data_IF_173332634694
#
_entry.id   IF_173332634694
#
_cell.length_a   1.000
_cell.length_b   1.000
_cell.length_c   1.000
_cell.angle_alpha   90.00
_cell.angle_beta   90.00
_cell.angle_gamma   90.00
#
_symmetry.space_group_name_H-M   'P 1'
#
loop_
_entity.id
_entity.type
_entity.pdbx_description
1 polymer ?
#
# COMPACT_ATOMS: atom_id res chain seq x y z
N UNK A 1 30.53 -16.34 -14.98
CA UNK A 1 29.47 -15.29 -15.59
C UNK A 1 27.86 -16.10 -15.89
N UNK A 2 28.04 -17.57 -15.94
CA UNK A 2 26.54 -18.39 -15.95
C UNK A 2 26.25 -17.94 -14.92
N UNK A 3 26.73 -18.40 -13.42
CA UNK A 3 26.44 -18.53 -12.16
C UNK A 3 25.75 -17.46 -11.64
N UNK A 4 25.87 -16.35 -12.49
CA UNK A 4 25.19 -14.96 -11.82
C UNK A 4 24.15 -14.78 -12.77
N UNK A 5 24.50 -14.76 -14.29
CA UNK A 5 22.96 -15.12 -14.68
C UNK A 5 21.90 -16.38 -14.53
N UNK A 6 22.55 -17.19 -14.21
CA UNK A 6 21.40 -18.20 -13.64
C UNK A 6 21.00 -17.90 -12.09
N UNK A 7 21.79 -17.54 -11.24
CA UNK A 7 21.00 -16.92 -9.73
C UNK A 7 20.36 -15.60 -9.76
N UNK A 8 20.42 -14.95 -10.58
CA UNK A 8 19.83 -13.23 -10.89
C UNK A 8 18.48 -13.44 -11.43
N UNK A 9 18.15 -14.52 -12.56
CA UNK A 9 17.54 -15.12 -13.51
C UNK A 9 16.56 -16.14 -12.77
N UNK A 10 16.57 -16.71 -11.62
CA UNK A 10 16.12 -17.95 -11.07
C UNK A 10 15.37 -17.04 -9.58
N UNK A 11 16.21 -15.84 -9.22
CA UNK A 11 15.92 -14.81 -8.25
C UNK A 11 14.53 -14.23 -9.30
N UNK A 12 14.55 -13.28 -9.83
CA UNK A 12 13.72 -12.82 -10.67
C UNK A 12 12.43 -13.55 -10.28
N UNK A 13 12.75 -14.88 -11.29
CA UNK A 13 11.70 -16.27 -11.35
C UNK A 13 11.22 -16.67 -10.83
N UNK A 14 11.42 -17.01 -9.54
CA UNK A 14 11.14 -17.17 -7.93
C UNK A 14 10.53 -15.34 -7.78
N UNK A 15 10.86 -14.88 -7.29
CA UNK A 15 9.82 -13.87 -6.77
C UNK A 15 9.19 -13.25 -7.66
N UNK A 16 8.56 -13.24 -8.39
CA UNK A 16 7.70 -12.94 -9.17
C UNK A 16 6.35 -13.87 -9.86
N UNK A 17 7.09 -14.86 -10.08
CA UNK A 17 6.28 -16.34 -10.60
C UNK A 17 6.07 -17.31 -9.39
N UNK A 18 7.12 -17.82 -8.44
CA UNK A 18 7.00 -19.32 -7.96
C UNK A 18 6.59 -18.78 -6.62
N UNK A 19 7.03 -17.83 -6.06
CA UNK A 19 6.47 -17.48 -4.75
C UNK A 19 5.18 -16.90 -4.64
N UNK A 20 4.54 -16.24 -5.34
CA UNK A 20 2.91 -16.26 -5.44
C UNK A 20 2.11 -17.53 -5.98
N UNK A 21 2.84 -18.50 -6.52
CA UNK A 21 2.14 -19.73 -7.03
C UNK A 21 1.96 -20.51 -5.08
N UNK A 22 3.26 -20.19 -4.83
CA UNK A 22 3.27 -21.32 -3.61
C UNK A 22 2.12 -20.38 -2.58
N UNK A 23 2.32 -18.78 -2.58
CA UNK A 23 1.33 -18.34 -1.69
C UNK A 23 0.08 -18.79 -1.76
N UNK A 24 -0.75 -18.50 -2.98
CA UNK A 24 -1.94 -19.15 -4.10
C UNK A 24 -1.97 -20.34 -3.68
N UNK A 25 -1.04 -21.21 -3.64
CA UNK A 25 -1.13 -23.13 -3.48
C UNK A 25 -1.22 -22.68 -1.61
N UNK A 26 -0.77 -22.70 -1.03
CA UNK A 26 -0.87 -22.41 0.81
C UNK A 26 -1.65 -22.10 1.42
N UNK A 27 -2.54 -20.70 0.38
CA UNK A 27 -3.64 -20.77 0.76
C UNK A 27 -4.88 -21.28 0.80
N UNK A 28 -4.74 -22.16 -0.34
CA UNK A 28 -5.65 -23.47 -0.38
C UNK A 28 -5.34 -24.60 0.66
N UNK A 29 -4.57 -24.77 0.83
CA UNK A 29 -4.05 -26.04 1.54
C UNK A 29 -3.85 -26.29 2.53
N UNK A 30 -3.98 -25.01 3.19
CA UNK A 30 -3.36 -24.11 4.55
C UNK A 30 -4.18 -23.31 5.36
N UNK A 31 -5.28 -23.84 5.67
CA UNK A 31 -6.37 -22.59 5.65
C UNK A 31 -6.65 -23.39 7.12
N UNK A 32 -6.57 -22.00 7.72
CA UNK A 32 -6.87 -21.16 8.96
C UNK A 32 -7.58 -20.33 9.48
N UNK A 33 -8.86 -20.87 9.74
CA UNK A 33 -10.50 -20.10 9.85
C UNK A 33 -10.53 -19.29 10.79
N UNK A 34 -10.99 -18.19 11.08
CA UNK A 34 -11.20 -17.41 12.27
C UNK A 34 -12.53 -17.38 12.47
N UNK A 35 -13.13 -16.86 13.83
CA UNK A 35 -14.06 -16.51 13.99
C UNK A 35 -14.43 -15.06 13.60
N UNK A 36 -15.83 -14.94 12.97
CA UNK A 36 -16.21 -13.74 12.30
C UNK A 36 -18.02 -13.81 12.80
N UNK A 37 -18.05 -13.30 14.10
CA UNK A 37 -19.20 -13.34 14.37
C UNK A 37 -20.03 -11.84 14.37
N UNK A 38 -21.67 -11.49 14.00
CA UNK A 38 -21.70 -10.18 14.42
C UNK A 38 -21.39 -9.77 15.52
N UNK A 39 -20.63 -8.34 15.73
CA UNK A 39 -20.21 -7.55 16.81
C UNK A 39 -20.36 -6.18 16.50
N UNK A 40 -20.38 -5.47 17.40
CA UNK A 40 -20.62 -3.91 17.14
C UNK A 40 -19.61 -2.92 18.46
N UNK A 41 -18.12 -3.54 18.57
CA UNK A 41 -16.91 -3.05 19.36
C UNK A 41 -17.18 -1.51 19.48
N UNK A 42 -16.79 -0.79 20.62
CA UNK A 42 -16.71 0.84 20.03
C UNK A 42 -15.59 0.78 19.48
N UNK A 43 -15.59 1.60 18.26
CA UNK A 43 -14.76 1.67 17.10
C UNK A 43 -14.30 3.20 17.15
N UNK A 44 -12.80 3.48 17.05
CA UNK A 44 -12.47 4.64 16.80
C UNK A 44 -11.62 5.03 15.59
N UNK A 45 -12.73 5.72 14.69
CA UNK A 45 -12.08 6.03 13.14
C UNK A 45 -11.20 6.93 13.03
N UNK A 46 -10.02 7.06 12.45
CA UNK A 46 -8.82 7.81 12.41
C UNK A 46 -8.54 8.03 11.04
N UNK A 47 -8.71 9.94 11.12
CA UNK A 47 -7.85 10.06 9.65
C UNK A 47 -6.95 11.09 9.79
N UNK A 48 -5.67 10.91 9.27
CA UNK A 48 -4.74 12.37 9.39
C UNK A 48 -5.12 12.41 7.89
N UNK A 49 -5.25 14.21 8.24
CA UNK A 49 -5.12 15.12 6.86
C UNK A 49 -4.11 15.84 7.18
N UNK A 50 -3.69 16.19 5.97
CA UNK A 50 -3.09 17.93 5.41
C UNK A 50 -3.41 18.64 3.79
N UNK A 51 -3.71 19.46 4.50
CA UNK A 51 -4.18 20.47 2.97
C UNK A 51 -5.23 19.60 2.01
N UNK A 52 -6.61 18.61 2.90
CA UNK A 52 -7.58 18.00 2.16
C UNK A 52 -8.58 18.57 1.91
N UNK A 53 -9.21 20.36 2.27
CA UNK A 53 -10.54 20.69 2.07
C UNK A 53 -11.25 20.19 0.84
N UNK A 54 -10.76 20.03 -0.31
CA UNK A 54 -11.13 19.50 -1.31
C UNK A 54 -12.03 18.48 -1.59
N UNK A 55 -11.62 17.89 -0.31
CA UNK A 55 -12.24 15.60 -0.37
C UNK A 55 -12.85 15.67 0.78
N UNK A 56 -12.11 16.36 2.27
CA UNK A 56 -12.71 16.02 3.71
C UNK A 56 -14.13 16.09 3.86
N UNK A 57 -14.75 17.22 3.17
CA UNK A 57 -16.23 17.34 3.49
C UNK A 57 -17.25 15.54 2.90
N UNK A 58 -17.01 15.61 1.88
CA UNK A 58 -17.76 14.60 1.12
C UNK A 58 -17.29 12.93 1.76
N UNK A 59 -15.92 13.14 2.40
CA UNK A 59 -15.46 12.08 3.19
C UNK A 59 -16.37 11.67 4.46
N UNK A 60 -16.46 12.63 5.41
CA UNK A 60 -17.37 12.80 6.27
C UNK A 60 -18.71 12.15 6.27
N UNK A 61 -19.30 13.20 5.29
CA UNK A 61 -20.65 12.56 4.75
C UNK A 61 -20.65 11.08 4.66
N UNK A 62 -19.67 10.76 3.64
CA UNK A 62 -19.60 8.88 3.94
C UNK A 62 -19.45 8.26 4.80
N UNK A 63 -18.97 9.03 6.11
CA UNK A 63 -18.54 8.11 7.16
C UNK A 63 -19.86 8.36 8.14
N UNK A 64 -21.09 9.22 7.68
CA UNK A 64 -22.10 9.38 8.86
C UNK A 64 -22.97 8.70 8.03
N UNK A 65 -22.97 7.82 6.35
CA UNK A 65 -23.79 7.02 6.02
C UNK A 65 -23.48 5.49 6.07
N UNK A 66 -22.36 5.57 7.18
CA UNK A 66 -21.78 4.16 7.14
C UNK A 66 -23.16 3.54 8.15
N UNK A 67 -23.37 1.91 8.04
CA UNK A 67 -24.19 1.19 8.73
C UNK A 67 -23.42 0.44 10.13
N UNK A 68 -23.08 1.39 10.83
CA UNK A 68 -22.44 1.34 11.86
C UNK A 68 -23.64 1.96 13.35
N UNK A 69 -23.65 1.65 14.40
CA UNK A 69 -24.36 2.38 15.52
C UNK A 69 -23.48 3.51 16.09
N UNK A 70 -24.12 4.73 16.16
CA UNK A 70 -23.95 5.84 15.88
C UNK A 70 -23.30 6.16 17.46
N UNK A 71 -23.72 5.64 18.64
CA UNK A 71 -22.72 5.79 19.78
C UNK A 71 -21.91 4.36 19.82
N UNK A 72 -21.93 3.94 19.08
CA UNK A 72 -20.11 2.84 19.13
C UNK A 72 -18.96 3.69 18.05
N UNK A 73 -19.40 4.31 17.51
CA UNK A 73 -18.31 5.04 16.18
C UNK A 73 -18.14 6.25 16.69
N UNK A 74 -16.79 6.71 17.03
CA UNK A 74 -16.51 8.08 17.11
C UNK A 74 -15.31 8.49 16.32
N UNK A 75 -15.11 9.53 15.00
CA UNK A 75 -14.32 10.10 14.14
C UNK A 75 -13.49 10.59 14.60
N UNK A 76 -11.79 10.95 14.39
CA UNK A 76 -10.97 11.95 14.35
C UNK A 76 -10.44 12.13 13.13
N UNK A 77 -10.45 13.47 13.22
CA UNK A 77 -9.35 14.20 12.14
C UNK A 77 -8.56 14.86 12.69
N UNK A 78 -6.85 14.30 12.19
CA UNK A 78 -6.10 14.87 12.80
C UNK A 78 -5.56 15.49 11.65
N UNK A 79 -5.72 16.80 11.50
CA UNK A 79 -5.52 17.74 10.71
C UNK A 79 -3.38 18.41 11.59
N UNK A 80 -2.75 17.73 10.36
CA UNK A 80 -1.31 18.37 10.37
C UNK A 80 -1.24 19.38 9.81
N UNK A 81 -1.04 20.62 10.70
CA UNK A 81 -0.58 21.79 9.96
C UNK A 81 -1.74 22.36 8.48
N UNK A 82 -2.81 21.74 8.60
CA UNK A 82 -3.33 22.10 7.42
C UNK A 82 -3.61 23.54 7.20
N UNK A 83 -3.50 24.62 5.97
CA UNK A 83 -3.61 26.02 5.74
C UNK A 83 -4.76 26.56 4.39
N UNK A 84 -5.66 25.35 4.27
CA UNK A 84 -6.77 25.27 2.91
C UNK A 84 -7.63 25.25 3.36
N UNK A 85 -7.92 25.48 4.28
CA UNK A 85 -9.52 25.23 4.93
C UNK A 85 -9.80 24.31 5.95
N UNK A 86 -9.53 22.74 5.57
CA UNK A 86 -9.57 21.45 5.65
C UNK A 86 -9.70 21.39 7.66
N UNK A 87 -9.68 22.00 8.56
CA UNK A 87 -9.85 22.24 9.55
C UNK A 87 -11.65 23.13 9.58
N UNK A 88 -11.67 23.74 9.17
CA UNK A 88 -12.89 24.96 8.95
C UNK A 88 -14.13 23.68 7.85
N UNK A 89 -13.99 23.06 6.51
CA UNK A 89 -14.67 22.12 6.55
C UNK A 89 -15.07 21.20 7.48
N UNK A 90 -14.03 20.29 8.31
CA UNK A 90 -14.05 19.16 8.68
C UNK A 90 -14.93 19.49 10.31
N UNK A 91 -14.64 21.18 11.12
CA UNK A 91 -15.53 21.69 11.78
C UNK A 91 -17.41 21.55 12.00
N UNK A 92 -17.60 21.99 10.43
CA UNK A 92 -19.17 21.88 10.02
C UNK A 92 -19.69 20.74 10.71
N UNK A 93 -18.98 19.75 11.02
CA UNK A 93 -19.68 17.92 11.13
C UNK A 93 -19.39 17.96 12.57
N UNK A 94 -19.33 18.96 13.53
CA UNK A 94 -18.46 18.85 14.88
C UNK A 94 -19.80 17.87 15.59
N UNK A 95 -21.08 18.54 15.53
CA UNK A 95 -22.16 18.00 15.97
C UNK A 95 -22.69 16.30 15.58
N UNK A 96 -22.03 15.84 14.77
CA UNK A 96 -22.47 14.38 14.28
C UNK A 96 -21.41 13.55 14.96
N UNK A 97 -20.68 13.63 16.14
CA UNK A 97 -19.63 12.75 16.55
C UNK A 97 -18.63 13.00 16.24
N UNK A 98 -17.95 13.23 15.02
CA UNK A 98 -16.94 14.36 14.69
C UNK A 98 -16.02 14.80 15.55
N UNK A 99 -15.00 14.58 15.68
CA UNK A 99 -13.79 15.42 16.60
C UNK A 99 -12.87 15.58 15.75
N UNK A 100 -12.19 16.73 15.36
CA UNK A 100 -11.30 17.76 14.77
C UNK A 100 -10.51 18.17 15.53
N UNK A 101 -8.97 17.75 15.07
CA UNK A 101 -7.91 18.09 16.06
C UNK A 101 -7.08 18.73 15.37
N UNK A 102 -6.66 20.13 15.64
CA UNK A 102 -5.76 21.09 14.67
C UNK A 102 -4.39 20.54 15.53
N UNK A 103 -3.51 20.30 14.90
CA UNK A 103 -2.46 19.90 15.21
C UNK A 103 -1.20 20.71 14.72
N UNK A 104 -0.04 21.09 15.02
CA UNK A 104 1.03 21.42 14.86
C UNK A 104 1.91 20.55 13.60
N UNK A 105 2.45 21.04 12.31
CA UNK A 105 2.94 20.43 11.56
C UNK A 105 3.84 19.40 11.87
N UNK A 106 3.83 18.27 12.27
CA UNK A 106 4.61 17.13 12.80
C UNK A 106 4.36 15.73 11.50
N UNK A 107 3.59 16.13 10.62
CA UNK A 107 3.85 14.38 9.19
C UNK A 107 2.51 13.72 9.86
N UNK A 108 2.00 12.63 8.72
CA UNK A 108 1.07 12.04 9.42
C UNK A 108 1.36 10.58 10.60
N UNK A 109 2.43 10.90 10.84
CA UNK A 109 2.69 9.54 11.90
C UNK A 109 2.56 10.47 13.34
N UNK A 110 2.85 11.56 13.22
CA UNK A 110 2.55 12.31 14.91
C UNK A 110 0.95 12.53 14.62
N UNK A 111 0.48 13.03 13.95
CA UNK A 111 -0.87 12.82 13.50
C UNK A 111 -1.98 11.93 14.14
N UNK A 112 -1.32 10.49 13.73
CA UNK A 112 -1.92 9.32 13.92
C UNK A 112 -1.71 9.20 15.58
N UNK A 113 -0.57 9.44 15.82
CA UNK A 113 -0.19 8.85 17.37
C UNK A 113 -1.03 10.00 18.29
N UNK A 114 -1.18 11.64 17.89
CA UNK A 114 -1.91 12.24 18.46
C UNK A 114 -3.74 11.92 18.41
N UNK A 115 -4.07 11.76 17.61
CA UNK A 115 -5.17 11.12 17.48
C UNK A 115 -5.82 9.91 18.32
N UNK A 116 -4.68 8.68 17.98
CA UNK A 116 -4.82 7.69 19.16
C UNK A 116 -4.89 7.77 20.25
N UNK A 117 -3.62 8.59 21.07
CA UNK A 117 -4.13 9.21 22.40
C UNK A 117 -5.32 9.85 22.74
N UNK A 118 -6.26 10.86 21.86
CA UNK A 118 -7.32 10.85 22.23
C UNK A 118 -8.44 9.93 21.92
N UNK A 119 -8.60 8.99 21.34
CA UNK A 119 -9.23 7.95 21.04
C UNK A 119 -9.62 7.13 22.18
N UNK A 120 -10.93 6.27 22.19
CA UNK A 120 -11.48 5.97 23.15
C UNK A 120 -12.15 4.45 22.76
N UNK A 121 -12.40 4.31 22.08
CA UNK A 121 -12.89 2.77 21.41
C UNK A 121 -11.68 1.84 21.34
N UNK A 122 -12.29 1.00 21.28
CA UNK A 122 -11.51 -0.64 21.88
C UNK A 122 -11.26 -1.51 20.59
N UNK A 123 -11.45 -0.90 19.15
CA UNK A 123 -10.72 -1.04 17.80
C UNK A 123 -10.55 0.73 17.33
N UNK A 124 -9.18 0.72 16.70
CA UNK A 124 -9.06 1.68 15.98
C UNK A 124 -8.75 1.39 14.68
N UNK A 125 -9.85 2.01 13.56
CA UNK A 125 -9.92 1.99 12.15
C UNK A 125 -8.79 3.31 11.90
N UNK A 126 -8.26 2.86 10.52
CA UNK A 126 -7.57 4.00 10.14
C UNK A 126 -7.76 4.03 8.47
N UNK A 127 -8.08 4.84 8.22
CA UNK A 127 -8.15 5.72 7.01
C UNK A 127 -7.55 7.11 6.31
N UNK A 128 -7.40 7.14 4.93
CA UNK A 128 -6.83 8.27 4.18
C UNK A 128 -8.49 9.02 4.21
N UNK A 129 -7.51 10.12 3.71
CA UNK A 129 -8.99 11.36 4.04
C UNK A 129 -9.68 11.77 2.41
N UNK A 130 -8.97 10.95 1.66
CA UNK A 130 -9.91 10.83 -0.03
C UNK A 130 -10.56 9.24 -0.30
N UNK A 131 -10.72 8.42 0.94
CA UNK A 131 -11.30 7.14 0.55
C UNK A 131 -12.54 7.20 1.01
N UNK A 132 -13.59 6.31 0.43
CA UNK A 132 -15.15 6.27 0.10
C UNK A 132 -15.23 4.77 0.74
N UNK A 133 -15.81 4.67 1.83
CA UNK A 133 -16.08 3.27 2.56
C UNK A 133 -17.69 3.03 1.68
N UNK A 134 -17.62 1.49 1.67
CA UNK A 134 -19.21 0.83 1.27
C UNK A 134 -19.86 1.16 2.80
N UNK A 135 -21.14 1.33 2.43
CA UNK A 135 -22.13 0.92 3.83
C UNK A 135 -21.65 -0.10 4.64
N UNK A 136 -21.47 -0.93 4.66
CA UNK A 136 -21.16 -2.39 5.46
C UNK A 136 -19.56 -2.75 5.97
N UNK A 137 -18.79 -1.50 5.44
CA UNK A 137 -17.45 -1.96 5.55
C UNK A 137 -16.94 -1.99 7.25
N UNK A 138 -17.69 -1.22 8.05
CA UNK A 138 -17.47 -1.04 9.56
C UNK A 138 -17.48 -2.17 10.23
N UNK A 139 -19.05 -2.66 10.10
CA UNK A 139 -19.48 -3.96 10.77
C UNK A 139 -18.52 -5.11 9.49
N UNK A 140 -17.99 -5.05 8.90
CA UNK A 140 -17.48 -6.27 7.81
C UNK A 140 -15.77 -6.04 9.05
N UNK A 141 -15.42 -5.18 8.63
CA UNK A 141 -13.95 -5.25 9.32
C UNK A 141 -13.27 -5.34 10.85
N UNK A 142 -15.21 -5.51 11.83
CA UNK A 142 -14.87 -5.78 13.15
C UNK A 142 -15.25 -7.05 13.22
N UNK A 143 -15.85 -7.55 12.85
CA UNK A 143 -16.50 -9.14 13.17
C UNK A 143 -15.07 -9.78 13.68
N UNK A 144 -14.15 -10.30 12.26
CA UNK A 144 -12.85 -10.99 12.69
C UNK A 144 -12.66 -10.77 14.45
N UNK A 145 -12.70 -9.77 14.92
CA UNK A 145 -12.19 -9.42 16.44
C UNK A 145 -12.96 -10.52 17.47
N UNK A 146 -13.70 -10.74 17.09
CA UNK A 146 -14.30 -11.93 17.97
C UNK A 146 -13.75 -12.97 17.95
N UNK A 147 -12.64 -12.99 16.86
CA UNK A 147 -11.46 -14.14 17.55
C UNK A 147 -10.34 -13.70 17.79
N UNK A 148 -9.83 -13.91 19.68
CA UNK A 148 -9.23 -13.49 20.57
C UNK A 148 -7.63 -13.54 20.06
N UNK A 149 -7.44 -14.45 18.55
CA UNK A 149 -6.14 -14.52 17.93
C UNK A 149 -6.24 -13.37 16.74
N UNK A 150 -7.24 -12.60 16.42
CA UNK A 150 -7.39 -11.49 15.12
C UNK A 150 -6.71 -10.62 15.94
N UNK A 151 -5.60 -9.85 15.91
CA UNK A 151 -5.42 -8.67 16.47
C UNK A 151 -5.54 -7.62 15.18
N UNK A 152 -5.73 -7.72 14.11
CA UNK A 152 -5.89 -6.72 13.28
C UNK A 152 -6.81 -7.00 12.29
N UNK A 153 -7.45 -6.93 11.04
CA UNK A 153 -8.05 -6.41 10.00
C UNK A 153 -7.61 -5.57 8.30
N UNK A 154 -7.23 -6.24 8.01
CA UNK A 154 -6.84 -5.44 6.69
C UNK A 154 -8.12 -5.24 5.49
N UNK A 155 -8.59 -3.93 5.16
CA UNK A 155 -9.64 -4.16 4.21
C UNK A 155 -9.43 -4.07 2.73
N UNK A 156 -10.22 -3.91 1.87
CA UNK A 156 -10.01 -3.94 0.54
C UNK A 156 -10.02 -2.84 -0.38
N UNK A 157 -8.78 -1.90 -0.40
CA UNK A 157 -8.86 -1.18 -0.99
C UNK A 157 -8.68 -1.51 -2.42
N UNK A 158 -10.41 -0.66 -3.57
CA UNK A 158 -10.20 -0.19 -4.74
C UNK A 158 -10.26 1.34 -5.59
N UNK A 159 -9.85 1.05 -6.72
CA UNK A 159 -9.91 2.18 -7.67
C UNK A 159 -11.16 2.70 -7.79
N UNK A 160 -11.69 3.86 -7.75
CA UNK A 160 -12.69 4.33 -8.15
C UNK A 160 -12.50 4.08 -9.89
N UNK A 161 -13.50 3.36 -10.69
CA UNK A 161 -13.36 3.30 -12.01
C UNK A 161 -14.14 4.60 -12.77
N UNK A 162 -13.57 5.79 -13.23
CA UNK A 162 -14.12 7.11 -13.62
C UNK A 162 -13.90 7.10 -15.06
N UNK A 163 -14.45 8.29 -15.76
CA UNK A 163 -14.16 8.04 -17.38
C UNK A 163 -12.77 8.33 -17.56
N UNK A 164 -12.29 9.04 -16.68
CA UNK A 164 -10.64 8.77 -17.10
C UNK A 164 -9.78 7.26 -16.98
N UNK A 165 -10.07 6.45 -16.27
CA UNK A 165 -9.70 5.24 -16.29
C UNK A 165 -9.91 4.33 -17.79
N UNK A 166 -10.68 5.06 -18.20
CA UNK A 166 -11.14 4.51 -19.81
C UNK A 166 -9.72 4.87 -20.80
N UNK A 167 -9.10 5.70 -19.92
CA UNK A 167 -7.34 6.02 -20.12
C UNK A 167 -6.55 4.44 -20.21
N UNK A 168 -5.39 4.51 -20.68
CA UNK A 168 -4.35 3.19 -21.31
C UNK A 168 -4.24 2.69 -20.52
N UNK A 169 -3.70 2.58 -18.85
CA UNK A 169 -3.75 1.86 -17.44
C UNK A 169 -5.06 0.97 -17.24
N UNK A 170 -5.95 1.30 -17.74
CA UNK A 170 -7.29 0.53 -16.05
C UNK A 170 -7.32 -0.86 -16.58
N UNK A 171 -6.67 -1.43 -17.26
CA UNK A 171 -7.55 -2.73 -17.29
C UNK A 171 -5.90 -3.68 -16.99
N UNK A 172 -4.59 -3.22 -16.98
CA UNK A 172 -3.73 -3.66 -16.70
C UNK A 172 -3.26 -3.80 -14.82
N UNK A 173 -3.67 -2.58 -14.38
CA UNK A 173 -3.92 -1.80 -12.97
C UNK A 173 -5.08 -2.51 -12.66
N UNK A 174 -6.29 -2.47 -12.75
CA UNK A 174 -7.12 -3.55 -12.27
C UNK A 174 -6.71 -5.19 -12.18
N UNK A 175 -5.77 -5.56 -12.97
CA UNK A 175 -5.42 -6.93 -12.53
C UNK A 175 -4.35 -7.01 -12.47
N UNK A 176 -3.58 -6.31 -11.86
CA UNK A 176 -2.26 -5.99 -10.97
C UNK A 176 -3.37 -6.17 -9.39
N UNK A 177 -4.21 -4.99 -9.43
CA UNK A 177 -4.62 -5.14 -7.71
C UNK A 177 -5.81 -6.35 -7.63
N UNK A 178 -6.19 -7.60 -8.60
CA UNK A 178 -6.95 -8.20 -8.60
C UNK A 178 -6.07 -9.32 -7.84
N UNK A 179 -5.14 -9.38 -8.50
CA UNK A 179 -4.03 -10.58 -8.25
C UNK A 179 -3.42 -10.42 -6.50
N UNK A 180 -3.05 -8.81 -6.48
CA UNK A 180 -2.45 -8.76 -5.13
C UNK A 180 -3.54 -8.95 -3.78
N UNK A 181 -5.20 -8.47 -4.72
CA UNK A 181 -6.20 -8.92 -3.44
C UNK A 181 -5.91 -10.63 -3.64
N UNK A 182 -6.03 -11.26 -4.57
CA UNK A 182 -6.01 -12.78 -3.99
C UNK A 182 -5.20 -13.23 -3.74
N UNK A 183 -3.52 -12.63 -3.44
CA UNK A 183 -2.20 -12.83 -2.35
C UNK A 183 -2.65 -12.74 -1.47
N UNK A 184 -3.17 -11.45 -0.69
CA UNK A 184 -3.78 -11.09 0.39
C UNK A 184 -4.85 -12.13 1.28
N UNK A 185 -5.93 -12.87 0.15
CA UNK A 185 -6.83 -13.21 0.38
C UNK A 185 -6.17 -14.91 1.03
N UNK A 186 -5.27 -15.71 0.25
CA UNK A 186 -4.60 -16.80 0.91
C UNK A 186 -3.44 -16.66 1.44
N UNK A 187 -3.21 -15.37 2.07
CA UNK A 187 -1.62 -15.02 3.19
C UNK A 187 -3.00 -15.45 4.33
N UNK A 188 -4.05 -14.43 4.43
CA UNK A 188 -4.69 -14.31 5.50
C UNK A 188 -5.26 -15.54 5.77
N UNK A 189 -5.85 -16.40 4.79
CA UNK A 189 -6.80 -17.44 4.79
C UNK A 189 -5.75 -18.76 5.69
N UNK A 190 -4.10 -18.76 5.40
CA UNK A 190 -3.11 -19.56 5.60
C UNK A 190 -2.33 -19.30 6.64
N UNK A 191 -2.79 -17.78 7.57
CA UNK A 191 -2.10 -17.46 8.93
C UNK A 191 -2.06 -15.46 8.94
N UNK A 192 -1.64 -15.63 8.27
CA UNK A 192 -1.59 -13.01 8.33
C UNK A 192 -1.37 -13.01 6.87
N UNK A 193 -2.00 -12.16 6.49
CA UNK A 193 -1.99 -10.90 5.36
C UNK A 193 -0.07 -10.46 5.58
N UNK A 194 0.32 -9.71 4.37
CA UNK A 194 1.71 -9.23 4.49
C UNK A 194 1.77 -7.88 5.61
N UNK A 195 0.69 -6.95 5.21
CA UNK A 195 0.03 -6.03 5.86
C UNK A 195 -1.30 -5.66 4.93
N UNK A 196 -1.54 -4.25 5.85
CA UNK A 196 -2.45 -3.27 5.49
C UNK A 196 -2.34 -2.32 4.42
N UNK A 197 -2.98 -1.23 3.93
CA UNK A 197 -2.88 -0.23 3.09
C UNK A 197 -3.75 0.56 3.60
N UNK A 198 -3.05 1.73 3.69
CA UNK A 198 -4.16 3.19 4.31
C UNK A 198 -5.36 3.29 4.11
N UNK A 199 -6.08 2.62 2.62
CA UNK A 199 -7.35 3.04 2.66
C UNK A 199 -8.14 2.65 3.57
N UNK A 200 -8.32 1.45 4.33
CA UNK A 200 -8.66 1.20 5.77
C UNK A 200 -8.24 0.11 5.90
N UNK A 201 -8.13 0.00 7.15
CA UNK A 201 -8.07 -1.09 8.48
C UNK A 201 -8.07 -1.28 9.42
N UNK A 202 -7.96 -2.18 10.52
CA UNK A 202 -8.17 -2.09 11.86
C UNK A 202 -7.32 -2.63 12.40
N UNK A 203 -6.95 -2.22 14.14
CA UNK A 203 -6.52 -3.46 14.84
C UNK A 203 -7.11 -2.74 16.56
N UNK A 204 -6.74 -4.07 17.20
CA UNK A 204 -7.04 -3.59 18.20
C UNK A 204 -6.20 -2.76 19.01
N UNK A 205 -6.90 -1.85 19.69
CA UNK A 205 -6.26 -0.57 20.27
C UNK A 205 -4.92 -1.02 21.39
N UNK A 206 -5.13 -2.17 22.25
CA UNK A 206 -4.25 -2.36 23.13
C UNK A 206 -2.83 -3.19 21.93
N UNK A 207 -2.78 -3.42 20.89
CA UNK A 207 -1.69 -3.19 20.29
C UNK A 207 -0.81 -2.09 19.73
N UNK A 208 -1.70 -1.04 19.24
CA UNK A 208 -1.59 0.02 19.02
C UNK A 208 0.14 0.30 19.87
N UNK A 209 1.20 0.95 18.92
CA UNK A 209 2.57 1.60 19.67
C UNK A 209 2.60 2.58 18.70
N UNK A 210 3.20 3.86 19.40
CA UNK A 210 3.87 4.75 17.99
C UNK A 210 4.00 4.22 17.20
N UNK A 211 3.35 5.42 16.33
CA UNK A 211 4.37 5.32 14.69
C UNK A 211 5.69 5.95 14.69
N UNK A 212 6.90 5.95 14.22
CA UNK A 212 8.09 6.38 14.10
C UNK A 212 7.85 7.27 12.94
N UNK A 213 8.77 8.54 12.97
CA UNK A 213 9.11 9.46 11.56
C UNK A 213 9.18 8.72 10.54
N UNK A 214 9.01 9.12 9.42
CA UNK A 214 9.63 8.68 7.98
C UNK A 214 9.55 7.25 7.90
N UNK A 215 8.75 6.30 8.07
CA UNK A 215 8.44 5.52 7.98
C UNK A 215 6.87 5.19 7.15
N UNK A 216 6.46 3.98 6.60
CA UNK A 216 4.91 3.73 5.94
C UNK A 216 4.33 3.55 7.21
N UNK A 217 3.20 4.14 8.05
CA UNK A 217 2.55 3.77 8.99
C UNK A 217 1.64 2.40 8.90
N UNK A 218 0.81 2.51 7.72
CA UNK A 218 -0.28 1.34 7.69
C UNK A 218 0.57 0.34 7.65
N UNK A 219 2.14 0.06 7.03
CA UNK A 219 2.79 -1.12 7.32
C UNK A 219 3.45 -1.20 8.22
N UNK A 220 4.01 -0.68 9.25
CA UNK A 220 4.06 -0.51 10.47
C UNK A 220 3.19 -0.89 11.62
N UNK A 221 2.21 -0.01 11.59
CA UNK A 221 0.64 -0.20 12.52
C UNK A 221 0.45 -2.07 12.38
N UNK A 222 0.05 -2.34 11.28
CA UNK A 222 -0.91 -3.38 10.83
C UNK A 222 0.58 -4.55 10.93
N UNK A 223 1.86 -4.49 10.86
CA UNK A 223 2.79 -5.76 10.95
C UNK A 223 3.07 -6.00 12.54
N UNK A 224 3.12 -4.67 12.89
CA UNK A 224 3.14 -5.13 14.08
C UNK A 224 2.39 -6.23 15.21
N UNK A 225 1.16 -5.88 14.67
CA UNK A 225 -0.11 -7.03 15.38
C UNK A 225 0.94 -8.44 15.14
N UNK A 226 1.40 -9.04 13.89
CA UNK A 226 2.38 -10.00 13.65
C UNK A 226 3.05 -10.10 14.90
N UNK A 227 4.32 -9.28 15.25
CA UNK A 227 5.37 -8.93 15.69
C UNK A 227 4.65 -9.25 17.26
N UNK A 228 3.48 -9.03 17.69
CA UNK A 228 2.72 -9.33 18.88
C UNK A 228 2.09 -10.87 19.35
N UNK A 229 2.24 -11.17 18.12
CA UNK A 229 2.14 -12.61 17.79
C UNK A 229 0.13 -13.13 17.64
N UNK A 230 -0.39 -11.83 17.52
CA UNK A 230 -1.42 -11.92 16.72
C UNK A 230 -1.43 -11.86 14.88
N UNK A 231 -2.77 -12.68 14.66
CA UNK A 231 -3.01 -12.45 13.18
C UNK A 231 -3.65 -11.30 12.99
N UNK A 232 -2.98 -11.04 11.97
CA UNK A 232 -3.53 -10.10 10.63
C UNK A 232 -4.46 -10.58 9.68
N UNK A 233 -5.36 -10.66 9.76
CA UNK A 233 -6.49 -11.13 8.74
C UNK A 233 -6.45 -10.54 7.23
N UNK A 234 -7.30 -10.55 6.36
CA UNK A 234 -7.94 -9.88 4.92
C UNK A 234 -9.47 -9.96 4.82
N UNK A 235 -9.92 -8.83 5.29
CA UNK A 235 -11.55 -9.42 5.03
C UNK A 235 -12.16 -8.26 3.68
N UNK A 236 -12.57 -9.00 2.32
CA UNK A 236 -12.20 -8.79 1.05
C UNK A 236 -13.60 -7.75 0.96
N UNK A 237 -14.90 -7.79 1.74
CA UNK A 237 -15.65 -7.41 1.70
C UNK A 237 -15.79 -6.09 2.44
N UNK A 238 -15.00 -5.50 3.35
CA UNK A 238 -14.48 -4.33 3.73
C UNK A 238 -13.95 -3.65 3.18
N UNK A 239 -14.74 -3.06 2.04
CA UNK A 239 -14.30 -2.13 0.83
C UNK A 239 -13.73 -0.81 1.16
N UNK A 240 -12.81 0.02 0.56
CA UNK A 240 -12.92 1.30 0.82
C UNK A 240 -12.28 1.74 -1.30
N UNK A 241 -12.70 2.96 -1.54
CA UNK A 241 -12.60 3.51 -2.70
C UNK A 241 -11.81 4.38 -2.59
N UNK A 242 -10.55 4.53 -3.58
CA UNK A 242 -9.73 5.63 -4.01
C UNK A 242 -9.89 6.30 -5.46
N UNK A 243 -9.81 7.43 -5.48
CA UNK A 243 -9.41 7.88 -6.98
C UNK A 243 -7.57 7.39 -6.94
N UNK A 244 -7.86 7.44 -8.51
CA UNK A 244 -6.57 7.09 -9.17
C UNK A 244 -6.06 8.13 -8.93
N UNK A 245 -4.80 8.47 -8.85
CA UNK A 245 -3.71 9.35 -8.90
C UNK A 245 -3.19 9.58 -10.42
N UNK A 246 -3.18 11.27 -10.69
CA UNK A 246 -3.13 11.53 -12.10
C UNK A 246 -1.21 11.70 -12.36
N UNK A 247 -1.04 12.10 -13.97
CA UNK A 247 0.31 12.07 -14.30
C UNK A 247 1.31 11.16 -14.09
N UNK A 248 2.49 11.16 -14.76
CA UNK A 248 3.37 9.95 -14.45
C UNK A 248 4.48 10.66 -13.94
N UNK A 249 4.46 12.28 -14.11
CA UNK A 249 5.81 12.52 -13.31
C UNK A 249 6.02 13.05 -11.69
N UNK A 250 4.45 13.16 -11.07
CA UNK A 250 4.26 12.90 -9.95
C UNK A 250 3.90 11.81 -9.41
N UNK A 251 3.82 10.39 -9.95
CA UNK A 251 4.59 8.99 -9.97
C UNK A 251 5.98 8.44 -9.28
N UNK A 252 6.69 8.79 -10.26
CA UNK A 252 7.92 8.54 -9.91
C UNK A 252 8.39 8.90 -8.58
N UNK A 253 8.10 10.23 -8.02
CA UNK A 253 8.41 10.73 -6.70
C UNK A 253 7.34 10.37 -5.49
N UNK A 254 6.38 9.79 -6.10
CA UNK A 254 5.39 9.32 -5.09
C UNK A 254 5.54 7.54 -4.76
N UNK A 255 6.89 6.86 -5.87
CA UNK A 255 7.22 5.43 -5.71
C UNK A 255 8.41 5.61 -5.00
N UNK A 256 9.45 6.60 -5.36
CA UNK A 256 10.34 6.97 -4.62
C UNK A 256 10.13 6.84 -3.20
N UNK A 257 8.92 8.17 -2.67
CA UNK A 257 9.25 8.51 -1.62
C UNK A 257 8.48 6.75 -0.79
N UNK A 258 7.20 5.99 -1.09
CA UNK A 258 6.62 4.70 -0.76
C UNK A 258 7.97 3.75 -0.61
N UNK A 259 8.95 3.58 -1.61
CA UNK A 259 9.90 2.97 -1.38
C UNK A 259 10.84 2.93 -0.62
N UNK A 260 11.15 4.11 -0.53
CA UNK A 260 12.66 4.68 0.60
C UNK A 260 11.50 4.48 2.22
N UNK A 261 10.29 4.92 2.13
CA UNK A 261 9.67 5.19 3.50
C UNK A 261 9.36 3.22 3.58
N UNK A 262 8.93 3.19 3.09
CA UNK A 262 8.48 1.29 3.21
C UNK A 262 9.70 0.54 2.98
N UNK A 263 11.21 0.90 2.74
CA UNK A 263 12.27 0.16 3.17
C UNK A 263 12.91 0.35 4.75
N UNK A 264 12.69 1.90 5.02
CA UNK A 264 12.60 2.23 6.47
C UNK A 264 11.56 1.21 7.47
N UNK A 265 10.47 0.95 6.82
CA UNK A 265 9.55 0.25 7.80
C UNK A 265 9.84 -1.09 8.06
N UNK A 266 10.68 -1.80 6.83
CA UNK A 266 11.20 -3.06 6.98
C UNK A 266 12.48 -2.80 8.33
N UNK A 267 13.40 -2.09 7.93
CA UNK A 267 13.93 -1.84 9.10
C UNK A 267 14.11 -1.99 10.60
N UNK A 268 12.64 -1.52 10.46
CA UNK A 268 12.05 -0.74 12.18
C UNK A 268 11.35 -2.38 12.96
N UNK A 269 11.42 -2.98 11.81
CA UNK A 269 10.02 -4.17 11.62
C UNK A 269 11.23 -5.80 11.69
N UNK A 270 12.45 -5.10 11.95
CA UNK A 270 13.46 -6.41 11.30
C UNK A 270 13.41 -7.84 11.97
N UNK A 271 12.62 -7.57 13.16
CA UNK A 271 12.45 -9.04 14.04
C UNK A 271 11.64 -9.88 13.65
N UNK A 272 10.66 -8.97 12.55
CA UNK A 272 9.66 -10.15 11.56
C UNK A 272 10.58 -10.92 11.00
N UNK A 273 11.88 -11.15 10.25
CA UNK A 273 12.90 -11.72 9.88
C UNK A 273 13.34 -12.97 10.41
N UNK A 274 12.90 -12.74 11.54
CA UNK A 274 13.55 -14.12 12.67
C UNK A 274 12.62 -15.32 11.89
N UNK A 275 12.84 -16.24 11.07
CA UNK A 275 11.80 -17.52 10.74
C UNK A 275 11.25 -18.56 12.04
N UNK A 276 12.32 -18.44 13.03
CA UNK A 276 12.16 -19.16 14.45
C UNK A 276 11.10 -18.87 15.24
N UNK A 277 10.61 -17.51 15.08
CA UNK A 277 9.77 -16.57 16.39
C UNK A 277 8.26 -16.62 15.65
N UNK A 278 8.58 -16.40 13.88
CA UNK A 278 7.50 -16.16 13.25
C UNK A 278 7.08 -16.74 11.83
N UNK A 279 7.99 -18.03 11.86
CA UNK A 279 7.67 -19.24 10.69
C UNK A 279 7.77 -18.91 9.32
N UNK A 280 6.78 -19.03 9.21
CA UNK A 280 6.66 -18.34 7.30
C UNK A 280 6.41 -17.56 7.36
N UNK A 281 5.63 -16.32 7.70
CA UNK A 281 5.53 -14.99 7.61
C UNK A 281 6.58 -14.30 7.31
N UNK A 282 8.20 -14.54 8.16
CA UNK A 282 9.16 -14.47 7.91
C UNK A 282 9.79 -14.70 6.73
N UNK A 283 9.33 -15.75 5.74
CA UNK A 283 9.74 -15.74 4.71
C UNK A 283 8.71 -14.70 3.28
N UNK A 284 7.85 -15.04 4.20
CA UNK A 284 6.61 -13.77 3.37
C UNK A 284 7.01 -12.12 3.11
N UNK A 285 7.88 -11.98 4.33
CA UNK A 285 8.02 -10.77 5.05
C UNK A 285 9.45 -10.69 4.03
N UNK A 286 9.72 -11.57 4.00
CA UNK A 286 11.65 -11.35 3.13
C UNK A 286 10.83 -10.95 1.33
N UNK A 287 10.39 -11.83 1.23
CA UNK A 287 10.19 -12.17 -0.17
C UNK A 287 9.26 -10.46 -1.25
N UNK A 288 8.46 -9.96 -0.18
CA UNK A 288 7.03 -9.66 -0.47
C UNK A 288 7.52 -7.84 0.44
N UNK A 289 8.53 -8.05 1.02
CA UNK A 289 9.07 -6.30 1.29
C UNK A 289 10.22 -6.26 1.66
N UNK A 290 11.33 -7.12 1.14
CA UNK A 290 13.16 -6.59 1.29
C UNK A 290 12.74 -7.37 -0.40
N UNK A 291 12.78 -8.88 -0.86
CA UNK A 291 13.44 -8.85 -2.19
C UNK A 291 12.59 -8.16 -3.15
N UNK A 292 11.47 -8.21 -3.31
CA UNK A 292 10.29 -7.64 -4.12
C UNK A 292 10.94 -6.19 -4.55
N UNK A 293 11.66 -5.08 -3.15
CA UNK A 293 11.79 -3.63 -3.53
C UNK A 293 13.23 -4.03 -4.10
N UNK A 294 14.29 -4.93 -3.66
CA UNK A 294 15.52 -4.93 -4.35
C UNK A 294 15.72 -5.82 -5.65
N UNK A 295 14.91 -6.18 -6.44
CA UNK A 295 14.45 -6.78 -7.23
C UNK A 295 15.55 -5.91 -8.52
N UNK A 296 15.49 -4.51 -8.52
CA UNK A 296 16.07 -3.84 -9.60
C UNK A 296 17.82 -4.21 -9.21
N UNK A 297 18.43 -4.86 -8.49
CA UNK A 297 19.90 -5.76 -8.67
C UNK A 297 19.77 -6.43 -9.41
N UNK A 298 19.10 -7.51 -9.13
CA UNK A 298 19.25 -8.88 -9.85
C UNK A 298 18.84 -8.61 -11.46
N UNK A 299 18.46 -7.82 -11.37
CA UNK A 299 17.65 -7.17 -13.42
C UNK A 299 19.26 -6.54 -13.79
N UNK A 300 19.57 -5.73 -13.18
CA UNK A 300 21.41 -4.81 -13.73
C UNK A 300 21.98 -5.81 -13.41
N UNK A 301 21.95 -6.89 -12.82
CA UNK A 301 23.49 -7.93 -12.97
C UNK A 301 23.01 -8.69 -14.68
N UNK A 302 21.66 -9.34 -15.11
CA UNK A 302 21.21 -9.95 -16.30
C UNK A 302 21.49 -8.90 -16.98
N UNK A 303 21.38 -7.48 -16.70
CA UNK A 303 21.52 -6.53 -17.91
C UNK A 303 22.99 -6.50 -18.64
N UNK A 304 24.00 -6.29 -17.61
CA UNK A 304 25.21 -6.14 -17.56
C UNK A 304 25.89 -7.60 -18.00
N UNK A 305 25.86 -8.58 -17.11
CA UNK A 305 26.36 -10.34 -17.58
C UNK A 305 25.84 -10.56 -18.70
N UNK A 306 24.47 -10.75 -19.30
CA UNK A 306 24.11 -11.31 -20.73
C UNK A 306 24.82 -11.46 -21.90
N UNK A 307 25.00 -9.84 -22.11
CA UNK A 307 25.82 -9.61 -23.54
C UNK A 307 27.21 -10.11 -23.03
N UNK A 308 27.90 -10.74 -22.47
CA UNK A 308 28.95 -11.56 -22.42
C UNK A 308 29.47 -12.76 -22.02
N UNK A 309 27.37 -13.11 -22.41
CA UNK A 309 27.55 -14.66 -22.62
C UNK A 309 26.78 -14.96 -24.14
N UNK A 310 27.07 -13.95 -24.65
CA UNK A 310 26.45 -14.45 -26.57
C UNK A 310 26.87 -15.16 -26.83
N UNK A 311 28.47 -15.62 -26.96
CA UNK A 311 29.15 -16.73 -27.14
C UNK A 311 28.66 -17.44 -26.82
N UNK A 312 28.28 -17.95 -25.67
CA UNK A 312 27.95 -19.25 -24.61
C UNK A 312 27.07 -20.12 -25.31
N UNK A 313 25.98 -19.83 -25.70
CA UNK A 313 24.95 -20.37 -26.17
C UNK A 313 23.68 -19.87 -26.89
N UNK A 314 22.54 -20.33 -27.54
CA UNK A 314 21.29 -19.60 -27.87
C UNK A 314 20.58 -18.89 -26.76
N UNK A 315 19.97 -18.88 -25.55
CA UNK A 315 19.39 -18.88 -24.41
C UNK A 315 20.02 -17.53 -24.37
N UNK A 316 21.21 -17.35 -24.14
CA UNK A 316 21.93 -16.07 -23.94
C UNK A 316 21.43 -15.02 -25.08
N UNK A 317 21.73 -15.68 -26.11
CA UNK A 317 20.99 -14.88 -27.63
C UNK A 317 19.54 -14.43 -27.51
N UNK A 318 18.66 -15.10 -26.90
CA UNK A 318 17.37 -15.02 -26.93
C UNK A 318 16.80 -13.95 -25.63
N UNK A 319 17.48 -14.00 -24.46
CA UNK A 319 17.35 -13.46 -23.34
C UNK A 319 17.72 -12.07 -23.71
N UNK A 320 19.20 -12.00 -24.67
CA UNK A 320 19.25 -10.31 -25.07
C UNK A 320 18.91 -9.99 -25.95
N UNK A 321 18.07 -10.50 -26.96
CA UNK A 321 16.62 -10.20 -27.72
C UNK A 321 15.84 -9.47 -26.69
N UNK A 322 15.41 -10.24 -26.13
CA UNK A 322 13.85 -9.92 -24.95
C UNK A 322 14.52 -8.73 -24.62
N UNK A 323 15.84 -8.61 -23.68
CA UNK A 323 15.93 -7.22 -23.04
C UNK A 323 16.06 -6.50 -23.83
N UNK A 324 16.34 -6.22 -25.04
CA UNK A 324 16.44 -5.42 -25.87
C UNK A 324 15.18 -4.45 -26.37
N UNK A 325 14.47 -5.68 -26.63
CA UNK A 325 12.78 -5.69 -26.98
C UNK A 325 12.46 -4.58 -25.66
N UNK A 326 12.68 -5.49 -24.85
CA UNK A 326 11.86 -4.82 -23.52
C UNK A 326 12.27 -3.41 -23.19
N UNK A 327 13.60 -3.02 -22.97
CA UNK A 327 14.28 -2.02 -22.20
C UNK A 327 13.97 -1.10 -23.68
N UNK A 328 14.49 -1.05 -24.17
CA UNK A 328 13.94 -0.22 -26.31
C UNK A 328 12.59 0.27 -26.44
N UNK A 329 11.18 -0.87 -26.27
CA UNK A 329 10.06 -0.12 -26.08
C UNK A 329 9.76 0.93 -24.95
N UNK A 330 10.48 0.58 -23.57
CA UNK A 330 10.42 1.20 -22.98
C UNK A 330 11.05 3.08 -23.10
N UNK A 331 11.93 3.16 -23.98
CA UNK A 331 12.66 4.12 -24.51
C UNK A 331 11.77 4.62 -25.19
N UNK A 332 11.41 3.83 -26.09
CA UNK A 332 10.31 4.25 -27.20
C UNK A 332 9.29 4.65 -26.78
N UNK A 333 7.92 4.58 -25.80
CA UNK A 333 7.48 5.04 -24.56
C UNK A 333 8.02 6.70 -24.11
N UNK A 334 9.17 6.67 -23.68
CA UNK A 334 9.41 7.93 -23.21
C UNK A 334 9.54 9.24 -24.33
N UNK A 335 10.34 8.97 -25.46
CA UNK A 335 10.12 9.60 -26.26
C UNK A 335 8.91 10.02 -27.60
N UNK A 336 8.08 8.88 -26.98
CA UNK A 336 6.55 9.52 -27.95
C UNK A 336 5.54 8.60 -27.10
N UNK A 337 5.78 9.85 -25.68
CA UNK A 337 4.61 9.67 -25.24
C UNK A 337 3.21 10.52 -25.15
N UNK A 338 3.75 11.54 -25.64
CA UNK A 338 2.76 12.52 -26.16
C UNK A 338 1.99 12.43 -27.37
N UNK A 339 2.51 11.44 -27.90
CA UNK A 339 1.94 11.10 -29.42
C UNK A 339 0.71 9.69 -29.27
N UNK A 340 0.08 9.42 -30.58
CA UNK A 340 -0.43 8.21 -30.63
C UNK A 340 -0.06 7.18 -30.51
N UNK A 341 1.76 6.81 -31.01
CA UNK A 341 2.24 5.81 -30.55
C UNK A 341 2.28 5.82 -28.88
N UNK A 342 3.06 6.66 -28.16
CA UNK A 342 2.52 6.30 -26.79
C UNK A 342 1.40 5.73 -26.35
N UNK A 343 0.18 5.81 -26.53
CA UNK A 343 -1.26 5.09 -26.01
C UNK A 343 -0.95 3.40 -26.09
N UNK A 344 0.00 2.78 -26.39
CA UNK A 344 0.64 1.37 -27.48
C UNK A 344 0.48 0.88 -25.65
N UNK A 345 -0.19 0.09 -25.12
CA UNK A 345 0.15 -0.62 -23.74
C UNK A 345 1.23 -1.81 -23.89
N UNK A 346 1.70 -2.21 -24.88
CA UNK A 346 2.53 -2.76 -25.37
C UNK A 346 4.35 -1.65 -24.72
N UNK A 347 4.49 -0.67 -25.20
CA UNK A 347 5.31 0.36 -24.75
C UNK A 347 5.24 1.07 -23.06
N UNK A 348 3.78 1.34 -22.77
CA UNK A 348 3.64 1.55 -21.30
C UNK A 348 3.91 0.68 -20.52
N UNK A 349 3.93 -0.80 -20.47
CA UNK A 349 3.78 -1.32 -19.52
C UNK A 349 5.84 -1.74 -19.34
N UNK A 350 6.49 -1.84 -20.13
CA UNK A 350 7.88 -2.10 -20.03
C UNK A 350 8.22 -0.55 -19.35
N UNK A 351 7.76 0.86 -19.80
CA UNK A 351 7.92 1.77 -19.34
C UNK A 351 7.95 1.97 -17.70
N UNK A 352 6.75 1.78 -17.51
CA UNK A 352 6.70 1.85 -15.86
C UNK A 352 7.15 0.78 -14.93
N UNK A 353 7.64 -0.51 -15.51
CA UNK A 353 8.23 -1.39 -15.03
C UNK A 353 10.05 -0.86 -14.69
N UNK A 354 10.45 0.10 -15.56
CA UNK A 354 11.70 0.82 -15.24
C UNK A 354 11.72 1.86 -14.45
N UNK A 355 10.36 2.06 -14.27
CA UNK A 355 9.96 3.87 -13.69
C UNK A 355 10.30 3.25 -12.27
N UNK A 356 9.53 1.90 -12.18
CA UNK A 356 9.05 1.77 -10.48
C UNK A 356 10.52 0.66 -9.75
N UNK A 357 11.42 0.24 -10.94
CA UNK A 357 12.80 -0.27 -10.75
C UNK A 357 13.74 1.11 -10.34
N UNK A 358 13.56 2.08 -11.16
CA UNK A 358 14.57 3.23 -11.09
C UNK A 358 14.02 4.24 -9.96
N UNK A 359 13.16 3.97 -9.36
CA UNK A 359 12.53 4.60 -7.95
C UNK A 359 13.02 3.55 -7.01
N UNK A 360 12.93 2.44 -7.13
CA UNK A 360 13.55 1.36 -5.85
C UNK A 360 14.65 1.56 -5.89
N UNK A 361 15.77 1.30 -6.96
CA UNK A 361 17.17 2.37 -7.24
C UNK A 361 17.49 3.48 -5.61
N UNK A 362 16.87 4.19 -6.38
CA UNK A 362 17.49 5.67 -5.64
C UNK A 362 16.69 5.41 -4.69
N UNK A 363 15.20 5.02 -4.09
CA UNK A 363 15.21 4.85 -2.93
C UNK A 363 16.21 3.69 -1.84
N UNK A 364 17.14 2.78 -2.38
CA UNK A 364 17.96 2.03 -1.83
C UNK A 364 19.03 2.95 -1.48
N UNK A 365 19.63 3.75 -3.00
CA UNK A 365 20.21 5.07 -2.13
C UNK A 365 19.99 5.84 -1.07
N UNK A 366 19.17 6.57 -1.11
CA UNK A 366 17.96 7.08 -0.29
C UNK A 366 18.42 6.52 1.14
N UNK A 367 18.20 5.56 1.20
CA UNK A 367 18.18 4.60 2.67
C UNK A 367 19.25 4.84 3.43
N UNK A 368 20.52 4.03 2.03
CA UNK A 368 22.13 3.91 2.52
C UNK A 368 22.69 5.22 3.00
N UNK A 369 21.99 6.66 2.37
CA UNK A 369 22.61 7.67 2.96
C UNK A 369 21.96 8.24 3.88
N UNK A 370 21.21 7.44 4.55
CA UNK A 370 20.21 8.26 6.01
C UNK A 370 19.39 8.75 5.83
N UNK A 371 19.11 9.25 4.31
CA UNK A 371 17.94 10.49 4.34
C UNK A 371 16.78 9.80 4.22
N UNK A 372 16.16 11.05 5.06
CA UNK A 372 14.64 10.60 5.47
C UNK A 372 13.86 12.06 4.16
N UNK A 373 12.13 11.01 4.73
CA UNK A 373 11.22 11.70 3.77
C UNK A 373 10.00 11.79 5.07
N UNK A 374 10.21 12.82 5.75
CA UNK A 374 9.30 12.47 7.45
C UNK A 374 7.75 13.75 6.81
N UNK A 375 8.09 14.35 6.10
CA UNK A 375 7.30 14.97 5.38
C UNK A 375 6.24 14.53 4.65
N UNK A 376 4.68 14.98 4.93
CA UNK A 376 4.03 14.00 3.18
C UNK A 376 3.21 15.61 2.96
N UNK A 377 3.41 16.16 1.70
CA UNK A 377 3.58 16.96 0.72
C UNK A 377 2.27 15.91 -0.23
N UNK A 378 0.87 16.30 -0.16
CA UNK A 378 0.25 15.43 -1.60
C UNK A 378 0.71 16.61 -2.53
N UNK A 379 0.83 15.69 -3.62
CA UNK A 379 1.71 17.11 -4.73
C UNK A 379 0.19 16.45 -5.79
N UNK A 380 -0.48 17.59 -5.69
CA UNK A 380 -1.54 18.10 -6.38
C UNK A 380 -1.15 18.29 -7.76
N UNK A 381 -2.23 17.70 -8.81
CA UNK A 381 -2.77 18.18 -9.92
C UNK A 381 -3.22 19.57 -10.20
N UNK A 382 -2.65 20.64 -10.69
CA UNK A 382 -3.01 22.19 -10.91
C UNK A 382 -4.13 22.01 -11.64
N UNK A 383 -5.63 22.55 -11.59
CA UNK A 383 -6.80 22.34 -12.59
C UNK A 383 -7.77 21.71 -11.65
N UNK A 384 -7.47 20.70 -11.33
CA UNK A 384 -8.79 19.87 -10.36
C UNK A 384 -9.93 20.37 -9.62
N UNK A 385 -9.89 21.63 -9.54
CA UNK A 385 -10.66 22.47 -9.05
C UNK A 385 -11.54 23.03 -9.71
N UNK A 386 -11.77 22.93 -11.34
CA UNK A 386 -12.82 23.94 -11.66
C UNK A 386 -13.72 23.54 -12.90
N UNK A 387 -13.56 22.18 -12.17
CA UNK A 387 -15.21 21.07 -13.13
C UNK A 387 -16.24 21.18 -12.43
N UNK A 388 -16.36 21.73 -11.03
CA UNK A 388 -17.86 21.37 -10.59
C UNK A 388 -18.38 23.14 -10.37
N UNK A 389 -18.54 23.30 -11.37
CA UNK A 389 -19.90 24.95 -11.12
C UNK A 389 -20.98 24.66 -11.56
#
# INVERSE_FOLDING_TARGET
MEILFWGAAGLVAFTFVIFPLLLLLRGRAMQQPWKSDESTPRVSLIIAAHNEAHCIGKRLENLLALDYPRDQLEVLVASDGSNDGTCEVAARYAGDGITVLPLPRRGKAGALNAAVARSTGEILVFSDANSQFVPQAIRLLVRPFTDPEVGGVAGNQRYLSGAAAAGEGGEGERRYWDFDRALKQAEGAAGSTISATGAIYAIRRSLFKDVPDGVTDDFVISTRVVAQGKRLVFEPGAVAFEPVAGSSDLEFGRKVRIVTRGLRGVLVMRELLNPLRFGFYSIQFLWHKVLRRLMVFPLLVLLLVNPLLLGSGDVYRWSMAAQVGFYGSALVYLLFRNTSLGRLKLLSIPFFFCLVNAAALLATWNLVRGYRIDRWEPKRVPGAAQEQG
#
